data_IF_724831106997
#
_entry.id   IF_724831106997
#
_cell.length_a   1.000
_cell.length_b   1.000
_cell.length_c   1.000
_cell.angle_alpha   90.00
_cell.angle_beta   90.00
_cell.angle_gamma   90.00
#
_symmetry.space_group_name_H-M   'P 1'
#
loop_
_entity.id
_entity.type
_entity.pdbx_description
1 polymer ?
#
# COMPACT_ATOMS: atom_id res chain seq x y z
N UNK A 1 -4.05 12.01 -43.07
CA UNK A 1 -4.70 12.36 -41.88
C UNK A 1 -3.58 12.68 -41.05
N UNK A 2 -3.04 14.03 -40.79
CA UNK A 2 -3.33 15.57 -41.26
C UNK A 2 -4.12 15.98 -39.62
N UNK A 3 -3.50 15.14 -38.17
CA UNK A 3 -4.36 16.08 -37.19
C UNK A 3 -2.55 15.85 -36.39
N UNK A 4 -1.62 15.51 -36.55
CA UNK A 4 -0.48 15.48 -35.57
C UNK A 4 0.66 16.89 -35.54
N UNK A 5 0.30 17.46 -36.74
CA UNK A 5 1.27 19.09 -36.32
C UNK A 5 0.43 19.69 -35.93
N UNK A 6 -0.90 20.07 -35.28
CA UNK A 6 -1.09 21.02 -34.52
C UNK A 6 -0.75 20.91 -33.16
N UNK A 7 -0.43 20.60 -32.66
CA UNK A 7 0.11 20.25 -31.14
C UNK A 7 1.59 20.98 -31.29
N UNK A 8 1.90 20.46 -32.01
CA UNK A 8 3.18 21.41 -31.81
C UNK A 8 3.37 22.83 -32.03
N UNK A 9 2.23 23.84 -31.98
CA UNK A 9 2.26 24.85 -32.47
C UNK A 9 1.68 25.59 -31.50
N UNK A 10 0.99 24.90 -30.16
CA UNK A 10 0.49 25.66 -28.79
C UNK A 10 1.69 25.83 -28.15
N UNK A 11 3.06 24.96 -28.46
CA UNK A 11 4.31 25.11 -27.22
C UNK A 11 5.05 26.94 -27.70
N UNK A 12 4.74 27.05 -28.88
CA UNK A 12 5.70 28.28 -29.15
C UNK A 12 4.80 29.61 -28.73
N UNK A 13 3.15 29.52 -28.47
CA UNK A 13 2.76 31.25 -27.39
C UNK A 13 2.97 30.99 -26.03
N UNK A 14 3.35 30.29 -25.44
CA UNK A 14 3.58 30.48 -23.91
C UNK A 14 5.26 30.65 -23.56
N UNK A 15 6.04 30.70 -24.24
CA UNK A 15 7.36 31.64 -24.47
C UNK A 15 7.58 32.70 -24.62
N UNK A 16 6.50 33.76 -25.33
CA UNK A 16 6.82 34.61 -25.53
C UNK A 16 5.82 35.67 -24.45
N UNK A 17 5.74 35.12 -23.52
CA UNK A 17 5.18 36.45 -21.90
C UNK A 17 6.32 36.44 -21.36
N UNK A 18 7.67 36.96 -22.08
CA UNK A 18 8.45 37.52 -21.05
C UNK A 18 8.04 39.21 -20.86
N UNK A 19 8.07 39.47 -19.62
CA UNK A 19 7.92 40.82 -19.13
C UNK A 19 8.32 42.06 -20.38
N UNK A 20 7.57 42.92 -20.79
CA UNK A 20 7.81 44.10 -21.18
C UNK A 20 8.01 45.35 -20.31
N UNK A 21 8.59 45.87 -19.38
CA UNK A 21 8.36 47.12 -19.55
C UNK A 21 9.97 48.38 -19.68
N UNK A 22 10.53 48.78 -20.57
CA UNK A 22 11.48 49.34 -20.21
C UNK A 22 11.60 50.67 -19.72
N UNK A 23 12.27 51.21 -18.99
CA UNK A 23 12.85 52.66 -18.86
C UNK A 23 12.24 53.89 -18.75
N UNK A 24 12.22 54.81 -17.75
CA UNK A 24 13.25 56.05 -18.11
C UNK A 24 13.76 56.52 -16.79
N UNK A 25 15.02 57.69 -17.40
CA UNK A 25 15.90 57.93 -16.64
C UNK A 25 15.76 59.85 -16.39
N UNK A 26 15.05 60.33 -15.58
CA UNK A 26 15.74 61.63 -15.58
C UNK A 26 15.76 62.35 -14.06
N UNK A 27 17.25 62.49 -14.16
CA UNK A 27 17.95 63.53 -13.55
C UNK A 27 17.42 64.49 -11.63
N UNK A 28 18.22 64.20 -10.91
CA UNK A 28 18.58 65.35 -9.86
C UNK A 28 17.81 66.06 -9.67
N UNK A 29 17.65 66.57 -7.86
CA UNK A 29 17.58 67.01 -6.84
C UNK A 29 16.17 68.02 -6.15
N UNK A 30 15.36 67.41 -4.94
CA UNK A 30 15.39 68.05 -3.84
C UNK A 30 14.16 67.70 -3.16
N UNK A 31 14.39 68.00 -1.67
CA UNK A 31 13.23 68.51 -1.17
C UNK A 31 12.34 66.89 -0.22
N UNK A 32 13.13 66.85 1.30
CA UNK A 32 12.41 65.59 1.96
C UNK A 32 10.99 66.32 2.03
N UNK A 33 9.79 65.42 2.58
CA UNK A 33 9.40 65.44 3.14
C UNK A 33 8.40 64.37 3.95
N UNK A 34 8.44 64.15 5.10
CA UNK A 34 7.48 62.62 5.79
C UNK A 34 6.09 62.87 5.68
N UNK A 35 5.71 61.60 5.18
CA UNK A 35 3.97 61.35 5.48
C UNK A 35 3.87 59.84 6.13
N UNK A 36 2.92 59.06 7.19
CA UNK A 36 3.31 58.42 7.42
C UNK A 36 3.37 56.73 6.22
N UNK A 37 4.04 55.95 6.42
CA UNK A 37 3.46 54.58 6.02
C UNK A 37 2.48 53.65 7.13
N UNK A 38 0.89 53.49 6.55
CA UNK A 38 0.29 52.71 7.09
C UNK A 38 0.94 51.34 6.54
N UNK A 39 1.49 50.54 7.54
CA UNK A 39 1.69 49.05 7.60
C UNK A 39 0.54 48.60 6.74
N UNK A 40 0.43 48.08 5.68
CA UNK A 40 -0.19 47.17 5.48
C UNK A 40 -0.01 45.75 5.85
N UNK A 41 -0.48 45.35 7.12
CA UNK A 41 -0.15 44.01 7.46
C UNK A 41 -0.53 42.93 6.24
N UNK A 42 0.17 42.39 5.48
CA UNK A 42 0.05 41.46 4.79
C UNK A 42 -0.09 40.30 5.76
N UNK A 43 -1.26 40.00 6.44
CA UNK A 43 -1.38 38.75 7.04
C UNK A 43 -1.34 37.54 6.22
N UNK A 44 -0.43 36.97 5.88
CA UNK A 44 -0.08 35.82 5.35
C UNK A 44 -1.35 34.59 5.85
N UNK A 45 -2.49 34.72 5.01
CA UNK A 45 -3.04 33.63 5.27
C UNK A 45 -2.36 31.87 4.90
N UNK A 46 -1.57 31.53 5.94
CA UNK A 46 -1.12 30.18 6.07
C UNK A 46 -2.35 29.85 5.47
N UNK A 47 -1.81 28.87 4.39
CA UNK A 47 -2.28 28.10 3.71
C UNK A 47 -2.61 26.64 4.56
N UNK A 48 -3.78 26.24 4.62
CA UNK A 48 -4.38 25.14 5.92
C UNK A 48 -3.07 23.97 5.70
N UNK A 49 -1.93 23.87 6.87
CA UNK A 49 -0.89 23.00 6.55
C UNK A 49 -1.16 21.26 6.25
N UNK A 50 -0.78 20.95 4.79
CA UNK A 50 -1.80 19.58 4.58
C UNK A 50 -1.16 18.87 5.79
N UNK A 51 -2.65 18.40 6.30
CA UNK A 51 -2.07 17.23 7.25
C UNK A 51 -1.25 15.87 6.67
N UNK A 52 0.21 15.68 7.22
CA UNK A 52 0.76 14.90 6.99
C UNK A 52 0.42 13.69 7.49
N UNK A 53 0.21 12.82 6.40
CA UNK A 53 -0.61 11.25 6.69
C UNK A 53 0.60 10.62 7.29
N UNK A 54 -0.44 10.19 8.42
CA UNK A 54 0.62 9.01 9.04
C UNK A 54 -0.11 7.91 9.31
N UNK A 55 0.34 6.85 9.49
CA UNK A 55 -0.34 5.68 10.14
C UNK A 55 -0.77 5.71 11.80
N UNK A 56 -1.60 4.82 11.99
CA UNK A 56 -1.69 4.77 13.73
C UNK A 56 -1.21 3.70 13.96
N UNK A 57 -0.46 3.63 15.47
CA UNK A 57 0.09 2.13 16.03
C UNK A 57 -0.61 0.93 15.21
N UNK A 58 -2.27 0.99 15.39
CA UNK A 58 -2.56 -0.27 14.71
C UNK A 58 -2.50 -0.22 13.39
N UNK A 59 -2.82 0.79 12.92
CA UNK A 59 -2.25 0.64 11.07
C UNK A 59 -1.00 0.01 10.61
N UNK A 60 0.21 0.57 11.76
CA UNK A 60 1.54 0.13 11.26
C UNK A 60 1.67 -1.18 12.32
N UNK A 61 0.90 -1.32 12.78
CA UNK A 61 1.23 -2.50 13.35
C UNK A 61 0.40 -4.09 12.29
N UNK A 62 -0.58 -3.64 11.81
CA UNK A 62 -1.55 -4.11 10.99
C UNK A 62 -0.59 -4.41 9.32
N UNK A 63 -0.06 -3.52 8.73
CA UNK A 63 0.80 -3.27 7.48
C UNK A 63 1.92 -4.08 7.93
N UNK A 64 2.80 -4.33 9.06
CA UNK A 64 3.93 -4.88 9.10
C UNK A 64 3.66 -5.96 9.55
N UNK A 65 2.57 -6.48 9.94
CA UNK A 65 2.08 -8.39 10.21
C UNK A 65 2.22 -8.44 8.53
N UNK A 66 1.21 -7.65 7.91
CA UNK A 66 0.65 -7.86 6.05
C UNK A 66 2.01 -8.59 5.81
N UNK A 67 2.87 -7.76 5.73
CA UNK A 67 4.57 -7.81 4.89
C UNK A 67 5.37 -8.84 5.22
N UNK A 68 5.30 -9.14 6.53
CA UNK A 68 5.67 -10.13 7.13
C UNK A 68 5.02 -11.24 6.66
N UNK A 69 3.92 -12.07 6.56
CA UNK A 69 3.33 -12.93 6.61
C UNK A 69 3.51 -13.36 5.13
N UNK A 70 3.27 -12.22 4.16
CA UNK A 70 3.08 -12.34 3.01
C UNK A 70 4.59 -13.01 2.64
N UNK A 71 5.50 -11.82 2.40
CA UNK A 71 6.85 -12.22 2.47
C UNK A 71 7.66 -13.72 3.13
N UNK A 72 6.84 -14.16 4.49
CA UNK A 72 7.22 -15.51 4.67
C UNK A 72 6.71 -16.61 3.62
N UNK A 73 4.98 -15.98 3.39
CA UNK A 73 4.48 -17.43 2.37
C UNK A 73 5.39 -17.66 1.30
N UNK A 74 5.60 -16.33 0.38
CA UNK A 74 6.27 -16.40 -0.70
C UNK A 74 7.80 -17.46 -0.57
N UNK A 75 8.54 -17.12 0.43
CA UNK A 75 9.61 -17.65 0.93
C UNK A 75 9.84 -19.12 0.98
N UNK A 76 8.57 -19.62 1.91
CA UNK A 76 8.13 -21.05 1.98
C UNK A 76 7.19 -21.57 0.85
N UNK A 77 6.67 -21.09 -0.12
CA UNK A 77 5.32 -21.58 -0.89
C UNK A 77 5.98 -21.11 -2.22
N UNK A 78 7.14 -20.38 -2.66
CA UNK A 78 6.95 -20.02 -3.82
C UNK A 78 7.25 -20.77 -5.27
N UNK A 79 7.59 -22.15 -4.93
CA UNK A 79 7.36 -23.35 -5.92
C UNK A 79 5.97 -23.84 -6.34
N UNK A 80 4.67 -23.27 -5.30
CA UNK A 80 3.40 -23.43 -5.29
C UNK A 80 2.96 -21.63 -5.82
N UNK A 81 3.28 -20.93 -6.39
CA UNK A 81 2.93 -19.60 -6.29
C UNK A 81 3.64 -19.21 -7.59
N UNK A 82 2.93 -19.40 -8.71
CA UNK A 82 3.26 -19.71 -10.39
C UNK A 82 3.46 -17.42 -10.78
N UNK A 83 3.32 -16.64 -10.30
CA UNK A 83 3.48 -15.77 -10.35
C UNK A 83 5.62 -15.58 -9.82
N UNK A 84 5.81 -16.47 -8.68
CA UNK A 84 6.97 -16.01 -7.91
C UNK A 84 7.65 -17.23 -8.74
N UNK A 85 7.44 -18.00 -9.09
CA UNK A 85 8.24 -19.38 -10.01
C UNK A 85 9.51 -19.21 -11.12
N UNK A 86 10.46 -19.70 -11.25
CA UNK A 86 11.62 -19.28 -12.06
C UNK A 86 12.06 -18.26 -12.35
N UNK A 87 13.24 -17.69 -11.12
CA UNK A 87 13.91 -16.89 -10.76
C UNK A 87 13.16 -15.81 -10.41
N UNK A 88 11.99 -15.22 -10.34
CA UNK A 88 11.49 -14.03 -10.33
C UNK A 88 10.99 -14.20 -8.46
N UNK A 89 11.57 -14.74 -8.01
CA UNK A 89 12.33 -14.92 -6.59
C UNK A 89 12.28 -13.09 -5.96
N UNK A 90 13.12 -12.65 -7.00
CA UNK A 90 13.28 -10.58 -7.00
C UNK A 90 11.94 -9.96 -6.49
N UNK A 91 11.10 -10.66 -8.01
CA UNK A 91 9.85 -9.56 -8.09
C UNK A 91 8.87 -9.20 -6.98
N UNK A 92 9.07 -10.94 -6.46
CA UNK A 92 7.96 -10.62 -5.48
C UNK A 92 8.12 -10.13 -3.74
N UNK A 93 9.41 -10.26 -3.62
CA UNK A 93 10.21 -9.97 -2.14
C UNK A 93 10.32 -7.91 -2.64
N UNK A 94 10.75 -7.72 -4.31
CA UNK A 94 11.35 -6.39 -4.53
C UNK A 94 9.44 -5.65 -4.38
N UNK A 95 8.73 -6.49 -4.49
CA UNK A 95 7.36 -5.95 -4.56
C UNK A 95 7.32 -5.09 -3.20
N UNK A 96 7.65 -5.77 -1.94
CA UNK A 96 7.86 -5.66 -0.53
C UNK A 96 8.40 -4.55 0.06
N UNK A 97 9.78 -4.18 -0.71
CA UNK A 97 10.42 -3.65 -0.27
C UNK A 97 10.45 -1.94 -0.76
N UNK A 98 9.55 -2.45 -2.24
CA UNK A 98 8.81 -0.86 -2.83
C UNK A 98 8.05 -0.72 -2.04
N UNK A 99 6.99 -1.19 -1.25
CA UNK A 99 5.81 -1.24 -0.52
C UNK A 99 6.31 -0.25 0.60
N UNK A 100 7.46 -1.15 0.93
CA UNK A 100 7.62 -0.37 2.24
C UNK A 100 8.46 0.67 2.30
N UNK A 101 8.76 1.43 1.12
CA UNK A 101 9.16 2.60 1.00
C UNK A 101 8.60 3.22 -0.18
N UNK A 102 7.34 3.22 -0.50
CA UNK A 102 6.46 3.75 -1.08
C UNK A 102 5.45 4.92 -0.50
N UNK A 103 4.70 5.69 -0.09
CA UNK A 103 4.19 6.71 -0.06
C UNK A 103 2.95 6.16 1.40
N UNK A 104 3.08 6.75 1.98
CA UNK A 104 2.41 6.12 3.19
C UNK A 104 0.82 6.31 3.38
N UNK A 105 0.14 6.92 2.18
CA UNK A 105 -1.26 6.54 2.06
C UNK A 105 -1.09 5.45 1.62
N UNK A 106 -0.58 4.45 0.48
CA UNK A 106 -1.01 2.89 0.04
C UNK A 106 -0.95 2.28 1.18
N UNK A 107 0.28 2.71 2.47
CA UNK A 107 0.71 1.44 3.33
C UNK A 107 -0.64 1.24 4.09
N UNK A 108 -1.83 2.96 4.79
CA UNK A 108 -2.56 3.36 5.14
C UNK A 108 -3.62 2.62 4.54
N UNK A 109 -3.53 2.66 3.26
CA UNK A 109 -4.86 2.20 2.60
C UNK A 109 -4.78 0.24 3.03
N UNK A 110 -3.65 -0.28 2.48
CA UNK A 110 -3.65 -1.76 2.89
C UNK A 110 -3.76 -2.51 4.34
N UNK A 111 -3.53 -1.09 5.29
CA UNK A 111 -3.61 -1.54 6.40
C UNK A 111 -5.11 -1.91 7.04
N UNK A 112 -5.65 -0.84 5.91
CA UNK A 112 -7.08 -0.50 6.56
C UNK A 112 -7.93 -1.70 5.83
N UNK A 113 -7.24 -2.20 4.19
CA UNK A 113 -7.96 -3.27 3.93
C UNK A 113 -8.32 -4.85 4.55
N UNK A 114 -6.72 -4.96 4.99
CA UNK A 114 -6.49 -5.95 5.96
C UNK A 114 -6.91 -6.33 7.27
N UNK A 115 -7.93 -5.28 7.40
CA UNK A 115 -8.68 -5.55 9.16
C UNK A 115 -9.50 -6.60 8.99
N UNK A 116 -10.49 -7.01 8.03
CA UNK A 116 -11.58 -7.56 8.14
C UNK A 116 -10.72 -9.12 8.56
N UNK A 117 -9.64 -9.65 7.78
CA UNK A 117 -9.13 -10.68 7.57
C UNK A 117 -8.16 -10.78 9.07
N UNK A 118 -7.23 -9.93 9.39
CA UNK A 118 -6.54 -9.86 10.36
C UNK A 118 -7.39 -9.83 11.81
N UNK A 119 -8.44 -9.56 11.76
CA UNK A 119 -9.17 -9.04 13.47
C UNK A 119 -10.23 -10.82 12.97
N UNK A 120 -9.93 -11.44 12.13
CA UNK A 120 -10.50 -12.91 11.90
C UNK A 120 -9.53 -13.75 12.40
N UNK A 121 -8.68 -13.70 11.92
CA UNK A 121 -7.16 -14.46 12.08
C UNK A 121 -6.44 -14.16 13.38
N UNK A 122 -6.67 -12.90 14.12
CA UNK A 122 -6.31 -12.74 15.55
C UNK A 122 -7.50 -13.46 17.02
N UNK A 123 -8.21 -13.41 15.97
CA UNK A 123 -9.88 -14.14 16.93
C UNK A 123 -9.36 -15.35 17.16
N UNK A 124 -8.99 -16.46 15.91
CA UNK A 124 -8.99 -17.75 15.94
C UNK A 124 -7.42 -17.75 16.69
N UNK A 125 -6.86 -17.08 16.35
CA UNK A 125 -5.08 -16.96 16.94
C UNK A 125 -5.66 -17.03 18.39
N UNK A 126 -6.09 -16.27 19.41
CA UNK A 126 -6.82 -15.98 20.80
C UNK A 126 -7.49 -17.42 20.91
N UNK A 127 -8.03 -17.78 20.28
CA UNK A 127 -8.78 -19.17 20.96
C UNK A 127 -7.88 -20.29 20.96
N UNK A 128 -7.41 -20.39 19.32
CA UNK A 128 -6.79 -21.81 19.79
C UNK A 128 -5.16 -21.94 20.46
N UNK A 129 -4.37 -20.39 20.11
CA UNK A 129 -3.05 -20.61 20.31
C UNK A 129 -3.02 -19.04 21.26
N UNK A 130 -3.55 -18.68 22.10
CA UNK A 130 -3.49 -17.37 22.83
C UNK A 130 -1.87 -17.01 23.10
N UNK A 131 -1.24 -17.71 23.79
CA UNK A 131 0.22 -17.30 24.12
C UNK A 131 1.13 -16.99 22.70
N UNK A 132 0.60 -17.47 21.28
CA UNK A 132 1.36 -16.65 20.30
C UNK A 132 1.27 -15.30 19.75
N UNK A 133 2.26 -14.69 19.43
CA UNK A 133 1.30 -13.55 18.48
C UNK A 133 1.23 -13.70 17.54
N UNK A 134 0.45 -12.52 16.02
CA UNK A 134 0.00 -12.94 15.13
C UNK A 134 0.73 -13.67 14.30
N UNK A 135 2.07 -13.05 13.87
CA UNK A 135 2.81 -13.14 13.03
C UNK A 135 3.18 -14.81 13.20
N UNK A 136 3.66 -15.47 14.67
CA UNK A 136 4.09 -16.66 14.83
C UNK A 136 2.77 -17.71 14.71
N UNK A 137 1.72 -16.67 15.19
CA UNK A 137 0.40 -17.81 14.67
C UNK A 137 0.09 -17.99 13.18
N UNK A 138 0.34 -17.33 11.88
CA UNK A 138 0.12 -16.92 10.51
C UNK A 138 1.27 -17.94 10.36
N UNK A 139 2.60 -17.65 10.44
CA UNK A 139 3.92 -18.85 10.27
C UNK A 139 3.76 -20.22 10.29
N UNK A 140 3.17 -20.66 11.77
CA UNK A 140 3.02 -21.56 12.06
C UNK A 140 1.71 -22.44 11.49
N UNK A 141 0.73 -21.97 10.58
CA UNK A 141 -0.04 -22.41 9.50
C UNK A 141 0.93 -22.23 8.45
N UNK A 142 1.41 -21.55 8.00
CA UNK A 142 2.23 -21.98 6.54
C UNK A 142 2.88 -23.10 6.45
N UNK A 143 3.75 -23.31 8.18
CA UNK A 143 5.00 -24.39 7.79
C UNK A 143 4.04 -25.66 8.26
N UNK A 144 2.44 -25.40 8.82
CA UNK A 144 1.76 -27.14 8.58
C UNK A 144 1.31 -27.51 7.32
N UNK A 145 2.31 -28.49 7.35
CA UNK A 145 2.23 -29.29 6.10
C UNK A 145 1.48 -30.92 6.76
N UNK A 146 0.20 -31.05 5.91
CA UNK A 146 -0.52 -32.18 6.45
C UNK A 146 0.17 -33.50 5.27
N UNK A 147 1.43 -33.73 6.00
CA UNK A 147 1.95 -34.88 5.67
C UNK A 147 2.12 -36.33 6.36
N UNK A 148 1.46 -37.35 5.87
CA UNK A 148 1.43 -38.44 6.67
C UNK A 148 2.24 -38.66 8.18
N UNK A 149 2.52 -37.97 8.93
CA UNK A 149 2.59 -38.06 10.20
C UNK A 149 2.81 -36.47 11.54
N UNK A 150 2.53 -35.70 10.83
CA UNK A 150 3.23 -34.43 11.17
C UNK A 150 1.41 -33.44 11.95
N UNK A 151 1.67 -32.80 12.82
CA UNK A 151 0.71 -31.97 13.83
C UNK A 151 -0.26 -31.55 13.30
N UNK A 152 -1.61 -31.64 14.36
CA UNK A 152 -2.42 -31.32 14.37
C UNK A 152 -2.77 -30.14 13.89
N UNK A 153 -3.13 -29.28 12.45
CA UNK A 153 -3.17 -28.18 12.04
C UNK A 153 -4.78 -28.14 11.85
N UNK A 154 -5.39 -28.54 12.72
CA UNK A 154 -6.93 -28.18 13.02
C UNK A 154 -7.38 -27.07 13.32
N UNK A 155 -6.22 -26.79 13.95
CA UNK A 155 -6.21 -25.16 15.09
C UNK A 155 -5.97 -24.00 13.49
N UNK A 156 -5.78 -24.36 12.25
CA UNK A 156 -5.63 -23.50 11.21
C UNK A 156 -6.66 -23.75 10.26
N UNK A 157 -7.88 -24.20 10.49
CA UNK A 157 -8.84 -24.13 9.94
C UNK A 157 -9.83 -25.44 10.72
N UNK A 158 -10.63 -25.95 9.45
CA UNK A 158 -11.54 -27.11 9.99
C UNK A 158 -11.56 -28.42 8.51
N UNK A 159 -10.75 -29.30 9.06
CA UNK A 159 -9.85 -30.48 8.03
C UNK A 159 -9.16 -30.29 6.92
N UNK A 160 -8.73 -28.61 6.95
CA UNK A 160 -8.05 -27.44 5.84
C UNK A 160 -7.33 -27.14 6.90
N UNK A 161 -6.19 -26.67 5.97
CA UNK A 161 -5.32 -25.07 6.77
C UNK A 161 -5.49 -24.24 5.84
N UNK A 162 -6.85 -23.58 6.36
CA UNK A 162 -7.39 -22.31 5.81
C UNK A 162 -6.58 -21.18 5.47
N UNK A 163 -6.06 -21.18 7.01
CA UNK A 163 -4.84 -19.44 6.90
C UNK A 163 -3.88 -19.48 5.66
N UNK A 164 -3.11 -20.95 5.47
CA UNK A 164 -2.36 -21.32 4.70
C UNK A 164 -3.18 -21.18 2.88
N UNK A 165 -4.23 -21.55 2.89
CA UNK A 165 -4.55 -21.64 1.14
C UNK A 165 -4.63 -19.72 1.24
N UNK A 166 -6.02 -19.05 1.84
CA UNK A 166 -6.05 -17.93 1.86
C UNK A 166 -4.32 -17.26 1.77
N UNK A 167 -3.43 -16.94 2.41
CA UNK A 167 -2.33 -16.01 1.80
C UNK A 167 -1.93 -16.83 0.78
N UNK A 168 -1.37 -18.08 0.59
CA UNK A 168 -0.85 -18.75 -0.65
C UNK A 168 -1.75 -18.02 -2.03
N UNK A 169 -3.64 -18.42 -1.87
CA UNK A 169 -4.13 -17.87 -2.70
C UNK A 169 -3.99 -16.38 -3.21
N UNK A 170 -4.30 -15.32 -1.89
CA UNK A 170 -3.99 -14.16 -2.88
C UNK A 170 -2.04 -13.38 -2.95
N UNK A 171 -1.76 -14.69 -2.96
CA UNK A 171 -0.23 -14.37 -3.62
C UNK A 171 0.02 -14.66 -4.64
N UNK A 172 -1.18 -15.86 -5.41
CA UNK A 172 -1.25 -16.60 -6.42
C UNK A 172 -1.84 -15.79 -7.56
N UNK A 173 -2.86 -15.00 -7.07
CA UNK A 173 -3.38 -14.07 -7.45
C UNK A 173 -2.60 -12.17 -8.07
N UNK A 174 -2.39 -11.70 -6.82
CA UNK A 174 -1.34 -10.30 -7.13
C UNK A 174 0.10 -10.54 -7.70
N UNK A 175 0.39 -11.99 -7.75
CA UNK A 175 1.97 -12.04 -8.71
C UNK A 175 1.49 -12.52 -10.06
N UNK A 176 0.43 -12.41 -10.59
CA UNK A 176 0.37 -12.51 -12.17
C UNK A 176 0.07 -11.20 -12.51
N UNK A 177 0.65 -10.00 -12.14
CA UNK A 177 0.94 -8.71 -12.10
C UNK A 177 1.79 -8.15 -12.94
N UNK A 178 1.91 -7.24 -13.69
CA UNK A 178 3.12 -7.18 -14.48
C UNK A 178 3.88 -5.81 -13.61
N UNK A 179 3.47 -4.94 -12.93
CA UNK A 179 4.01 -3.76 -12.07
C UNK A 179 3.52 -4.11 -10.78
N UNK A 180 4.54 -3.16 -9.81
CA UNK A 180 4.09 -2.96 -8.74
C UNK A 180 2.78 -2.30 -7.79
N UNK A 181 2.70 -1.20 -8.82
CA UNK A 181 1.02 -0.58 -8.88
C UNK A 181 0.14 -1.40 -9.62
N UNK A 182 -0.28 -2.68 -9.84
CA UNK A 182 -0.64 -3.26 -10.42
C UNK A 182 -0.99 -4.50 -9.44
N UNK A 183 -0.06 -4.93 -8.75
CA UNK A 183 -0.06 -5.67 -7.57
C UNK A 183 -0.72 -4.70 -6.40
N UNK A 184 -0.28 -3.51 -6.16
CA UNK A 184 -0.53 -3.35 -5.01
C UNK A 184 -2.40 -3.33 -4.95
N UNK A 185 -2.99 -2.66 -6.56
CA UNK A 185 -3.95 -2.59 -6.34
C UNK A 185 -4.82 -3.90 -6.78
N UNK A 186 -4.20 -4.90 -6.95
CA UNK A 186 -4.58 -6.37 -7.26
C UNK A 186 -4.47 -6.26 -5.44
N UNK A 187 -3.46 -6.67 -4.72
CA UNK A 187 -3.71 -7.16 -3.20
C UNK A 187 -4.62 -5.92 -2.79
N UNK A 188 -4.75 -4.69 -2.51
CA UNK A 188 -5.88 -4.09 -1.96
C UNK A 188 -7.30 -4.67 -2.36
N UNK A 189 -7.56 -4.98 -3.33
CA UNK A 189 -8.77 -5.65 -4.03
C UNK A 189 -8.86 -7.20 -3.16
N UNK A 190 -7.99 -7.88 -3.53
CA UNK A 190 -8.35 -8.67 -2.99
C UNK A 190 -8.30 -8.88 -0.97
N UNK A 191 -7.85 -8.28 -0.54
CA UNK A 191 -8.02 -8.15 0.81
C UNK A 191 -9.30 -7.72 1.02
N UNK A 192 -10.10 -6.90 0.27
CA UNK A 192 -11.34 -6.22 0.48
C UNK A 192 -12.66 -7.27 0.04
N UNK A 193 -11.60 -8.05 -0.77
CA UNK A 193 -13.19 -8.79 -1.37
C UNK A 193 -13.46 -9.89 -0.55
N UNK A 194 -14.88 -9.82 0.17
CA UNK A 194 -15.65 -10.55 1.21
C UNK A 194 -16.55 -11.71 0.38
N UNK A 195 -16.42 -11.55 -0.92
CA UNK A 195 -17.69 -12.16 -1.42
C UNK A 195 -17.54 -14.03 -1.43
N UNK A 196 -18.51 -14.62 -1.89
CA UNK A 196 -18.57 -15.79 -1.81
C UNK A 196 -17.11 -16.93 -2.67
N UNK A 197 -16.87 -16.47 -3.23
CA UNK A 197 -15.84 -17.01 -4.39
C UNK A 197 -14.38 -16.14 -3.87
N UNK A 198 -14.60 -15.34 -3.44
CA UNK A 198 -13.15 -14.96 -2.60
C UNK A 198 -12.65 -15.47 -1.70
N UNK A 199 -10.90 -15.31 -1.42
CA UNK A 199 -9.65 -16.00 -0.96
C UNK A 199 -10.83 -15.71 0.90
N UNK A 200 -10.88 -14.72 1.18
CA UNK A 200 -11.79 -14.79 2.58
C UNK A 200 -12.82 -15.48 2.97
N UNK A 201 -13.41 -15.39 1.95
CA UNK A 201 -15.19 -16.92 1.86
C UNK A 201 -14.00 -18.30 2.24
N UNK A 202 -12.73 -18.81 1.59
CA UNK A 202 -12.65 -19.70 2.14
C UNK A 202 -11.55 -19.94 3.01
N UNK A 203 -11.51 -18.70 3.20
CA UNK A 203 -10.46 -18.18 4.89
C UNK A 203 -11.98 -18.63 5.81
N UNK A 204 -12.86 -18.12 6.32
CA UNK A 204 -13.60 -18.07 7.14
C UNK A 204 -15.28 -19.40 6.63
N UNK A 205 -15.37 -20.26 5.93
CA UNK A 205 -16.50 -21.08 5.85
C UNK A 205 -16.39 -22.19 6.51
N UNK A 206 -15.47 -22.57 7.15
CA UNK A 206 -15.31 -24.15 7.62
C UNK A 206 -14.38 -23.38 8.82
N UNK A 207 -14.55 -22.60 9.44
CA UNK A 207 -14.24 -22.86 11.05
C UNK A 207 -15.29 -22.99 11.46
N UNK A 208 -14.96 -23.76 12.73
CA UNK A 208 -15.94 -24.04 13.78
C UNK A 208 -15.90 -23.29 14.92
N UNK A 209 -16.70 -22.76 15.49
CA UNK A 209 -16.37 -22.06 16.61
C UNK A 209 -15.95 -22.67 17.74
#
# INVERSE_FOLDING_TARGET
MKIINILFCLLLLVLNSCNANDNDTFNNNSVQQAESRKKRDLSQEELPQQEKITLTSDEEKMFNSLINVFKYTIDKLNNEIQGCMNGNKSQCNDFFDWLSSTDTQKQKELAQAFTTAYNFLDSKRKLKEKDKDFDTYIKGAIDCKKANNQKDCNKYGNGSNDIEQYFRGVAGDIFNENSNEEIYKCLKDKLLDTGENGHYAGLTTNWQN
#
